data_IF_301743668041
#
_entry.id   IF_301743668041
#
_cell.length_a   1.000
_cell.length_b   1.000
_cell.length_c   1.000
_cell.angle_alpha   90.00
_cell.angle_beta   90.00
_cell.angle_gamma   90.00
#
_symmetry.space_group_name_H-M   'P 1'
#
loop_
_entity.id
_entity.type
_entity.pdbx_description
1 polymer ?
#
# COMPACT_ATOMS: atom_id res chain seq x y z
N UNK A 1 22.96 -24.60 2.71
CA UNK A 1 21.78 -23.87 3.54
C UNK A 1 21.44 -22.80 2.81
N UNK A 2 20.16 -22.65 2.10
CA UNK A 2 19.45 -21.42 1.41
C UNK A 2 18.19 -21.65 1.21
N UNK A 3 17.73 -22.64 1.11
CA UNK A 3 16.23 -22.97 0.94
C UNK A 3 15.33 -22.34 2.46
N UNK A 4 16.21 -22.69 3.90
CA UNK A 4 16.22 -21.91 5.07
C UNK A 4 15.63 -20.28 4.84
N UNK A 5 16.35 -19.32 3.62
CA UNK A 5 16.91 -18.40 3.92
C UNK A 5 15.02 -17.70 3.01
N UNK A 6 14.95 -18.69 2.38
CA UNK A 6 13.59 -18.01 1.81
C UNK A 6 12.40 -18.24 2.54
N UNK A 7 12.25 -19.30 3.41
CA UNK A 7 11.73 -19.40 4.07
C UNK A 7 11.67 -18.61 5.43
N UNK A 8 12.24 -17.88 5.83
CA UNK A 8 12.59 -16.70 7.03
C UNK A 8 11.80 -15.51 6.10
N UNK A 9 12.00 -15.49 5.08
CA UNK A 9 11.75 -14.41 4.21
C UNK A 9 10.56 -14.02 4.23
N UNK A 10 9.64 -15.33 3.78
CA UNK A 10 8.53 -15.33 4.11
C UNK A 10 7.37 -15.12 5.16
N UNK A 11 8.11 -16.08 6.22
CA UNK A 11 7.99 -15.78 7.62
C UNK A 11 7.75 -13.98 8.05
N UNK A 12 8.58 -13.34 7.46
CA UNK A 12 8.63 -12.18 7.80
C UNK A 12 7.79 -11.19 6.65
N UNK A 13 7.92 -11.63 5.58
CA UNK A 13 6.32 -11.10 5.12
C UNK A 13 4.92 -11.47 5.46
N UNK A 14 4.73 -12.51 5.72
CA UNK A 14 3.41 -12.81 6.42
C UNK A 14 3.48 -11.57 7.96
N UNK A 15 4.37 -11.66 8.53
CA UNK A 15 4.40 -10.71 10.01
C UNK A 15 4.11 -9.10 8.67
N UNK A 16 4.93 -8.68 7.97
CA UNK A 16 4.75 -7.24 7.58
C UNK A 16 3.09 -7.00 6.80
N UNK A 17 2.65 -8.67 6.44
CA UNK A 17 1.51 -7.85 5.79
C UNK A 17 0.52 -7.71 6.58
N UNK A 18 0.64 -8.73 8.15
CA UNK A 18 -0.10 -8.06 9.50
C UNK A 18 -0.10 -6.91 10.00
N UNK A 19 1.40 -5.99 9.64
CA UNK A 19 1.35 -4.93 10.10
C UNK A 19 0.93 -3.79 9.33
N UNK A 20 1.10 -3.95 8.08
CA UNK A 20 0.77 -3.09 7.03
C UNK A 20 -0.48 -2.52 6.81
N UNK A 21 -1.56 -2.75 7.80
CA UNK A 21 -2.98 -2.13 7.45
C UNK A 21 -2.95 -1.33 8.39
N UNK A 22 -1.86 -0.92 9.53
CA UNK A 22 -2.07 0.09 10.61
C UNK A 22 -1.03 1.15 10.08
N UNK A 23 -0.03 1.06 9.33
CA UNK A 23 1.34 2.08 9.54
C UNK A 23 2.45 1.33 8.02
N UNK A 24 1.74 1.61 6.67
CA UNK A 24 2.58 0.97 5.74
C UNK A 24 4.18 2.08 5.38
N UNK A 25 4.84 1.13 5.94
CA UNK A 25 6.61 1.57 6.16
C UNK A 25 7.02 1.11 4.77
N UNK A 26 6.94 2.14 3.48
CA UNK A 26 7.69 1.31 2.41
C UNK A 26 9.48 1.13 2.43
N UNK A 27 9.61 1.70 3.25
CA UNK A 27 11.87 1.37 2.93
C UNK A 27 11.31 -0.16 4.01
N UNK A 28 11.18 -0.39 4.84
CA UNK A 28 10.93 -2.22 4.94
C UNK A 28 10.36 -3.07 4.25
N UNK A 29 9.28 -2.84 3.41
CA UNK A 29 9.02 -2.86 2.42
C UNK A 29 9.89 -3.27 1.62
N UNK A 30 11.05 -1.99 0.79
CA UNK A 30 11.65 -2.50 0.33
C UNK A 30 12.89 -3.05 0.75
N UNK A 31 13.38 -3.10 1.84
CA UNK A 31 14.35 -3.85 2.26
C UNK A 31 13.49 -5.41 2.32
N UNK A 32 12.79 -5.79 2.77
CA UNK A 32 12.38 -7.31 2.83
C UNK A 32 12.55 -7.62 1.26
N UNK A 33 11.97 -6.82 0.72
CA UNK A 33 12.06 -7.14 -0.92
C UNK A 33 13.72 -7.08 -1.61
N UNK A 34 14.57 -6.44 -1.39
CA UNK A 34 15.48 -6.84 -1.86
C UNK A 34 16.29 -8.16 -0.97
N UNK A 35 16.25 -8.55 0.16
CA UNK A 35 16.50 -9.82 1.18
C UNK A 35 15.90 -11.09 0.55
N UNK A 36 14.61 -10.47 0.33
CA UNK A 36 13.89 -11.60 -0.44
C UNK A 36 14.24 -12.18 -2.44
N UNK A 37 15.04 -11.38 -2.95
CA UNK A 37 15.82 -11.40 -3.77
C UNK A 37 17.02 -12.25 -3.54
N UNK A 38 17.64 -11.90 -3.09
CA UNK A 38 18.90 -12.14 -2.49
C UNK A 38 19.03 -13.52 -2.01
N UNK A 39 17.67 -14.24 -1.10
CA UNK A 39 17.84 -15.57 -0.73
C UNK A 39 16.97 -16.09 -1.82
N UNK A 40 16.35 -15.73 -2.76
CA UNK A 40 15.95 -16.84 -3.71
C UNK A 40 17.13 -17.13 -4.92
N UNK A 41 17.80 -15.98 -4.67
CA UNK A 41 18.88 -16.20 -5.82
C UNK A 41 19.88 -17.05 -5.52
N UNK A 42 20.03 -17.14 -4.23
CA UNK A 42 21.08 -18.61 -3.11
C UNK A 42 20.15 -20.06 -3.11
N UNK A 43 18.93 -20.01 -3.30
CA UNK A 43 18.24 -21.18 -3.30
C UNK A 43 18.79 -22.30 -3.77
N UNK A 44 18.53 -23.26 -3.26
CA UNK A 44 18.87 -24.41 -3.16
C UNK A 44 18.26 -25.07 -4.11
N UNK A 45 16.78 -25.09 -3.93
CA UNK A 45 15.20 -25.81 -4.54
C UNK A 45 15.42 -27.30 -4.20
N UNK A 46 15.86 -27.58 -2.98
CA UNK A 46 15.72 -29.35 -2.63
C UNK A 46 14.49 -29.88 -2.59
N UNK A 47 14.23 -30.48 -1.96
CA UNK A 47 13.08 -31.55 -2.74
C UNK A 47 11.89 -31.12 -1.34
N UNK A 48 11.70 -29.92 -0.74
CA UNK A 48 10.90 -29.18 0.07
C UNK A 48 10.32 -27.85 -0.73
N UNK A 49 10.78 -27.66 -1.66
CA UNK A 49 10.74 -26.24 -2.63
C UNK A 49 9.33 -26.04 -3.17
N UNK A 50 8.84 -27.41 -3.70
CA UNK A 50 7.35 -27.10 -4.00
C UNK A 50 6.40 -26.37 -2.88
N UNK A 51 6.27 -27.14 -1.98
CA UNK A 51 5.68 -26.30 -0.75
C UNK A 51 6.38 -24.83 -0.33
N UNK A 52 7.50 -24.48 -0.56
CA UNK A 52 8.05 -23.30 -0.46
C UNK A 52 7.60 -22.47 -1.62
N UNK A 53 7.10 -22.73 -2.96
CA UNK A 53 6.41 -21.77 -3.86
C UNK A 53 4.99 -21.76 -3.72
N UNK A 54 4.37 -22.91 -3.10
CA UNK A 54 2.95 -22.35 -2.87
C UNK A 54 2.51 -21.47 -1.71
N UNK A 55 3.09 -21.83 -0.78
CA UNK A 55 3.35 -20.83 0.67
C UNK A 55 3.63 -19.33 -0.24
N UNK A 56 4.48 -19.12 -0.97
CA UNK A 56 5.36 -18.02 -1.70
C UNK A 56 4.06 -17.42 -2.45
N UNK A 57 3.32 -18.10 -3.02
CA UNK A 57 1.94 -18.01 -3.94
C UNK A 57 0.89 -17.62 -2.72
N UNK A 58 0.52 -18.16 -2.39
CA UNK A 58 -0.78 -17.44 -1.18
C UNK A 58 -0.13 -16.36 -0.71
N UNK A 59 0.61 -16.29 0.20
CA UNK A 59 1.12 -15.01 0.74
C UNK A 59 1.36 -13.55 -0.55
N UNK A 60 1.32 -14.04 -1.94
CA UNK A 60 1.65 -12.77 -3.10
C UNK A 60 0.33 -12.92 -3.49
N UNK A 61 -0.73 -13.73 -3.17
CA UNK A 61 -1.94 -13.63 -3.12
C UNK A 61 -3.14 -12.48 -2.32
N UNK A 62 -2.33 -12.95 -0.71
CA UNK A 62 -2.43 -12.00 0.08
C UNK A 62 -2.11 -9.92 -0.32
N UNK A 63 -0.96 -9.84 -0.43
CA UNK A 63 -0.24 -8.91 -0.89
C UNK A 63 -0.92 -8.10 -1.99
N UNK A 64 -1.37 -9.02 -2.73
CA UNK A 64 -2.16 -8.25 -4.22
C UNK A 64 -3.53 -7.95 -3.47
N UNK A 65 -4.26 -8.66 -2.45
CA UNK A 65 -5.52 -8.27 -2.20
C UNK A 65 -4.92 -6.84 -1.58
N UNK A 66 -4.31 -6.52 -0.64
CA UNK A 66 -3.96 -4.89 0.18
C UNK A 66 -3.43 -4.30 -0.54
N UNK A 67 -2.88 -4.91 -1.40
CA UNK A 67 -2.56 -3.32 -2.47
C UNK A 67 -3.63 -3.22 -2.68
N UNK A 68 -3.81 -3.76 -3.45
CA UNK A 68 -5.30 -3.22 -4.36
C UNK A 68 -6.69 -2.57 -3.30
N UNK A 69 -6.50 -3.13 -2.05
CA UNK A 69 -7.49 -1.93 -0.63
C UNK A 69 -6.59 -0.86 -0.65
N UNK A 70 -5.52 -0.92 -0.68
CA UNK A 70 -4.63 0.20 -0.34
C UNK A 70 -5.36 0.85 -1.29
N UNK A 71 -4.85 0.40 -2.49
CA UNK A 71 -5.17 1.50 -4.24
C UNK A 71 -6.82 2.07 -4.02
N UNK A 72 -7.43 1.34 -3.48
CA UNK A 72 -8.98 1.73 -3.40
C UNK A 72 -9.18 3.03 -2.89
N UNK A 73 -8.46 3.18 -1.10
CA UNK A 73 -8.85 4.23 -0.62
C UNK A 73 -7.47 5.49 -1.22
N UNK A 74 -6.56 5.18 -1.55
CA UNK A 74 -6.09 6.35 -2.06
C UNK A 74 -6.82 7.09 -2.83
N UNK A 75 -7.44 6.33 -4.21
CA UNK A 75 -8.73 6.80 -5.22
C UNK A 75 -9.77 7.60 -4.29
N UNK A 76 -10.30 7.32 -3.39
CA UNK A 76 -11.84 7.80 -2.70
C UNK A 76 -10.76 9.09 -1.92
N UNK A 77 -9.91 8.61 -1.31
CA UNK A 77 -8.66 10.29 -0.97
C UNK A 77 -8.89 11.10 -1.80
N UNK A 78 -8.01 10.91 -3.05
CA UNK A 78 -7.63 11.54 -3.83
C UNK A 78 -9.59 12.30 -4.41
N UNK A 79 -10.16 11.70 -4.78
CA UNK A 79 -11.74 12.20 -5.48
C UNK A 79 -12.17 13.28 -3.90
N UNK A 80 -12.50 12.66 -2.97
CA UNK A 80 -12.89 14.00 -2.16
C UNK A 80 -12.14 14.85 -2.09
N UNK A 81 -10.68 14.89 -2.20
CA UNK A 81 -10.28 16.58 -2.17
C UNK A 81 -9.99 17.08 -3.47
N UNK A 82 -10.24 16.41 -4.49
CA UNK A 82 -10.75 16.88 -5.99
C UNK A 82 -11.93 17.97 -5.42
N UNK A 83 -13.34 17.18 -4.70
CA UNK A 83 -14.20 17.79 -4.35
C UNK A 83 -14.44 18.93 -3.70
N UNK A 84 -13.52 18.54 -2.74
CA UNK A 84 -12.99 19.89 -1.61
C UNK A 84 -12.38 21.38 -2.56
N UNK A 85 -11.59 20.98 -3.30
CA UNK A 85 -11.17 21.80 -4.13
C UNK A 85 -12.14 22.78 -4.82
N UNK A 86 -12.58 21.74 -5.67
CA UNK A 86 -13.88 22.65 -6.21
C UNK A 86 -15.03 23.17 -5.61
N UNK A 87 -15.67 22.83 -4.17
CA UNK A 87 -16.27 23.50 -3.61
C UNK A 87 -15.59 24.75 -3.07
N UNK A 88 -14.57 24.81 -2.33
CA UNK A 88 -13.73 25.89 -2.54
C UNK A 88 -13.38 26.58 -3.18
N UNK A 89 -13.58 26.55 -4.47
CA UNK A 89 -13.15 27.53 -5.79
C UNK A 89 -14.96 27.74 -5.98
N UNK A 90 -15.72 27.30 -5.81
CA UNK A 90 -17.02 27.62 -6.36
C UNK A 90 -17.72 28.61 -4.88
N UNK A 91 -17.06 28.62 -4.05
CA UNK A 91 -17.19 29.18 -2.68
C UNK A 91 -16.65 31.06 -2.83
N UNK A 92 -15.54 30.34 -3.10
CA UNK A 92 -14.25 31.73 -3.86
C UNK A 92 -14.63 33.18 -4.82
N UNK A 93 -15.72 32.05 -5.57
CA UNK A 93 -16.36 32.63 -6.58
C UNK A 93 -17.74 33.42 -5.91
N UNK A 94 -18.35 33.29 -5.21
CA UNK A 94 -18.96 33.81 -4.41
C UNK A 94 -18.81 35.36 -3.58
N UNK A 95 -18.61 36.24 -4.48
CA UNK A 95 -18.49 37.80 -3.36
C UNK A 95 -19.42 38.10 -2.84
N UNK A 96 -20.08 38.03 -1.54
CA UNK A 96 -21.29 38.65 -1.21
C UNK A 96 -21.90 39.97 -1.62
N UNK A 97 -22.86 40.06 -2.46
CA UNK A 97 -23.68 40.99 -3.10
C UNK A 97 -23.42 42.24 -1.84
N UNK A 98 -22.39 43.52 -2.04
CA UNK A 98 -22.66 44.45 -0.85
C UNK A 98 -23.87 45.04 -0.50
N UNK A 99 -24.01 45.04 0.62
CA UNK A 99 -25.57 45.36 1.25
C UNK A 99 -25.95 47.02 0.47
N UNK A 100 -26.84 47.25 -0.21
CA UNK A 100 -27.94 48.62 -0.30
C UNK A 100 -27.10 49.68 0.53
N UNK A 101 -26.34 50.14 0.04
CA UNK A 101 -26.03 51.77 0.85
C UNK A 101 -27.62 52.46 0.98
N UNK A 102 -28.16 52.27 2.11
CA UNK A 102 -29.36 53.46 2.30
C UNK A 102 -28.65 55.28 2.56
N UNK A 103 -28.79 55.45 1.38
CA UNK A 103 -28.92 56.99 1.18
C UNK A 103 -29.97 57.61 2.25
N UNK A 104 -29.25 58.44 2.74
CA UNK A 104 -30.25 59.32 3.78
C UNK A 104 -30.45 60.64 2.51
#
# INVERSE_FOLDING_TARGET
MSDARVMASLDDLERLLAELVDDPDPDRVAAWHAGFKEALAAAEKGPQWPGILLRAQELGRSLETRVNHLNAIRGAVREELLARSKGARALSGYKPAAPPRSGS
#
